data_IF_484851672302
#
_entry.id   IF_484851672302
#
_cell.length_a   1.000
_cell.length_b   1.000
_cell.length_c   1.000
_cell.angle_alpha   90.00
_cell.angle_beta   90.00
_cell.angle_gamma   90.00
#
_symmetry.space_group_name_H-M   'P 1'
#
loop_
_entity.id
_entity.type
_entity.pdbx_description
1 polymer ?
#
# COMPACT_ATOMS: atom_id res chain seq x y z
N UNK A 1 2.39 -4.75 -6.36
CA UNK A 1 2.80 -6.05 -5.67
C UNK A 1 4.03 -5.88 -4.98
N UNK A 2 4.53 -4.50 -5.14
CA UNK A 2 5.57 -4.07 -4.08
C UNK A 2 5.16 -2.49 -3.28
N UNK A 3 3.42 -2.78 -2.85
CA UNK A 3 3.12 -1.58 -2.36
C UNK A 3 3.09 -1.43 -1.12
N UNK A 4 4.60 -2.29 -0.32
CA UNK A 4 5.01 -2.21 0.87
C UNK A 4 4.20 -3.85 1.63
N UNK A 5 2.94 -4.02 1.30
CA UNK A 5 1.91 -4.67 1.72
C UNK A 5 2.42 -6.44 1.67
N UNK A 6 3.46 -6.71 0.89
CA UNK A 6 4.07 -7.78 0.95
C UNK A 6 5.28 -8.19 2.26
N UNK A 7 5.56 -8.94 3.18
CA UNK A 7 6.55 -9.79 3.91
C UNK A 7 7.97 -9.57 3.19
N UNK A 8 9.06 -9.66 3.60
CA UNK A 8 10.04 -9.85 3.03
C UNK A 8 10.41 -11.21 1.74
N UNK A 9 10.09 -12.56 2.75
CA UNK A 9 10.38 -13.76 1.69
C UNK A 9 9.03 -13.52 0.73
N UNK A 10 7.52 -13.12 0.60
CA UNK A 10 7.24 -13.33 -0.86
C UNK A 10 7.21 -12.62 -1.58
N UNK A 11 8.30 -11.05 -0.91
CA UNK A 11 9.02 -10.11 -2.17
C UNK A 11 10.13 -11.01 -2.92
N UNK A 12 10.67 -11.43 -2.46
CA UNK A 12 11.73 -12.30 -3.04
C UNK A 12 11.09 -13.61 -3.43
N UNK A 13 10.50 -14.09 -3.13
CA UNK A 13 10.12 -15.45 -4.31
C UNK A 13 9.13 -14.53 -5.42
N UNK A 14 8.65 -13.05 -5.11
CA UNK A 14 8.05 -12.91 -6.41
C UNK A 14 9.00 -12.58 -7.87
N UNK A 15 10.31 -11.75 -6.61
CA UNK A 15 11.97 -11.15 -7.44
C UNK A 15 12.00 -12.12 -8.59
N UNK A 16 12.15 -13.12 -7.86
CA UNK A 16 12.95 -14.40 -8.47
C UNK A 16 12.32 -15.10 -9.82
N UNK A 17 10.76 -15.29 -9.04
CA UNK A 17 9.45 -15.24 -10.49
C UNK A 17 10.28 -14.24 -11.69
N UNK A 18 10.23 -13.24 -11.11
CA UNK A 18 10.06 -12.17 -12.56
C UNK A 18 11.58 -12.08 -13.26
N UNK A 19 12.43 -12.90 -12.68
CA UNK A 19 13.90 -12.76 -13.17
C UNK A 19 13.61 -13.84 -13.98
N UNK A 20 13.38 -14.88 -13.63
CA UNK A 20 13.45 -16.04 -14.56
C UNK A 20 12.46 -16.35 -15.25
N UNK A 21 11.25 -15.31 -15.50
CA UNK A 21 9.68 -15.40 -16.22
C UNK A 21 9.81 -14.23 -17.43
N UNK A 22 10.13 -14.01 -18.32
CA UNK A 22 10.27 -13.13 -19.31
C UNK A 22 8.70 -12.52 -19.70
N UNK A 23 7.56 -12.95 -19.41
CA UNK A 23 6.59 -12.99 -20.00
C UNK A 23 5.86 -12.19 -18.85
N UNK A 24 5.44 -12.64 -17.48
CA UNK A 24 5.62 -12.02 -16.25
C UNK A 24 6.43 -10.47 -16.02
N UNK A 25 7.41 -10.32 -16.23
CA UNK A 25 8.50 -9.24 -16.30
C UNK A 25 7.94 -8.71 -17.54
N UNK A 26 7.57 -8.62 -18.51
CA UNK A 26 6.72 -7.42 -19.74
C UNK A 26 5.17 -6.81 -18.87
N UNK A 27 4.94 -7.84 -18.52
CA UNK A 27 3.40 -7.51 -18.06
C UNK A 27 3.38 -6.45 -16.66
N UNK A 28 4.77 -7.34 -16.00
CA UNK A 28 4.74 -5.97 -14.81
C UNK A 28 5.04 -5.10 -14.80
N UNK A 29 6.30 -4.58 -16.18
CA UNK A 29 6.87 -3.70 -16.57
C UNK A 29 5.44 -2.21 -17.01
N UNK A 30 4.47 -3.14 -17.98
CA UNK A 30 3.19 -2.42 -18.58
C UNK A 30 2.68 -1.95 -17.06
N UNK A 31 2.20 -2.76 -15.83
CA UNK A 31 2.00 -1.81 -14.39
C UNK A 31 2.35 -1.19 -13.82
N UNK A 32 3.98 -1.09 -13.91
CA UNK A 32 4.46 0.32 -13.76
C UNK A 32 4.68 1.41 -14.25
N UNK A 33 4.22 1.50 -15.37
CA UNK A 33 4.44 2.55 -16.47
C UNK A 33 2.99 2.66 -16.40
N UNK A 34 1.64 2.26 -16.32
CA UNK A 34 0.52 2.97 -16.08
C UNK A 34 0.41 3.52 -14.98
N UNK A 35 1.25 2.65 -13.51
CA UNK A 35 1.44 3.61 -12.59
C UNK A 35 1.52 4.54 -12.13
N UNK A 36 3.36 5.16 -13.22
CA UNK A 36 3.28 6.15 -13.19
C UNK A 36 2.80 7.34 -14.03
N UNK A 37 1.97 6.50 -15.22
CA UNK A 37 1.52 7.89 -15.77
C UNK A 37 0.02 8.14 -15.18
N UNK A 38 -0.74 7.16 -14.54
CA UNK A 38 -1.77 7.52 -13.50
C UNK A 38 -1.33 8.68 -12.73
N UNK A 39 -0.36 8.47 -11.72
CA UNK A 39 0.43 9.39 -10.81
C UNK A 39 0.71 10.54 -11.03
N UNK A 40 1.10 10.48 -12.33
CA UNK A 40 1.24 11.80 -13.13
C UNK A 40 -0.04 12.41 -13.15
N UNK A 41 -0.72 11.88 -14.34
CA UNK A 41 -2.14 12.79 -15.18
C UNK A 41 -3.63 12.80 -13.29
N UNK A 42 -3.42 12.53 -12.68
CA UNK A 42 -4.49 12.00 -11.85
C UNK A 42 -3.84 12.50 -10.72
N UNK A 43 -3.17 13.96 -9.86
CA UNK A 43 -2.33 14.22 -8.98
C UNK A 43 -3.41 15.36 -8.44
N UNK A 44 -4.80 15.33 -8.28
CA UNK A 44 -5.75 15.72 -7.70
C UNK A 44 -5.34 16.22 -6.25
N UNK A 45 -5.44 17.01 -5.64
CA UNK A 45 -5.03 18.01 -4.24
C UNK A 45 -5.92 16.96 -3.69
N UNK A 46 -5.89 16.24 -2.14
CA UNK A 46 -7.51 15.77 -1.56
C UNK A 46 -7.90 16.94 -1.23
N UNK A 47 -9.06 16.68 -0.66
CA UNK A 47 -9.94 17.88 -0.08
C UNK A 47 -9.44 18.10 1.03
N UNK A 48 -9.37 19.87 0.87
CA UNK A 48 -9.16 20.37 2.41
C UNK A 48 -9.95 19.52 3.66
N UNK A 49 -8.79 19.31 4.82
CA UNK A 49 -9.29 18.75 6.33
C UNK A 49 -9.74 16.93 6.32
N UNK A 50 -9.55 16.40 4.74
CA UNK A 50 -9.39 15.25 4.79
C UNK A 50 -8.42 14.52 5.93
N UNK A 51 -7.34 15.43 5.55
CA UNK A 51 -6.02 14.44 6.61
C UNK A 51 -6.68 14.50 7.66
N UNK A 52 -6.92 15.59 8.46
CA UNK A 52 -7.35 15.67 9.95
C UNK A 52 -8.40 14.98 10.44
N UNK A 53 -9.97 14.50 9.71
CA UNK A 53 -10.42 13.34 9.69
C UNK A 53 -9.94 12.66 9.82
N UNK A 54 -8.78 11.54 8.90
CA UNK A 54 -8.39 10.44 8.92
C UNK A 54 -7.29 10.30 10.03
N UNK A 55 -6.72 11.50 10.35
CA UNK A 55 -5.93 11.69 11.81
C UNK A 55 -6.90 11.22 12.81
N UNK A 56 -8.11 11.99 13.32
CA UNK A 56 -8.81 12.32 13.96
C UNK A 56 -9.50 10.46 14.19
N UNK A 57 -9.82 9.73 13.17
CA UNK A 57 -10.44 8.86 12.81
C UNK A 57 -9.58 7.77 13.73
N UNK A 58 -8.30 7.73 13.12
CA UNK A 58 -7.22 6.79 13.31
C UNK A 58 -6.93 6.78 15.00
N UNK A 59 -6.93 8.21 15.15
CA UNK A 59 -6.54 7.70 16.86
C UNK A 59 -7.48 7.73 17.57
N UNK A 60 -8.91 7.96 17.04
CA UNK A 60 -9.76 6.96 17.47
C UNK A 60 -9.62 5.44 17.97
N UNK A 61 -9.37 4.29 16.77
CA UNK A 61 -9.53 3.12 16.50
C UNK A 61 -8.30 3.11 17.45
N UNK A 62 -6.94 3.60 17.47
CA UNK A 62 -6.05 3.32 18.20
C UNK A 62 -6.63 3.15 19.60
N UNK A 63 -7.33 4.07 20.10
CA UNK A 63 -7.21 4.01 21.65
C UNK A 63 -8.82 2.87 21.98
N UNK A 64 -9.52 2.64 21.15
CA UNK A 64 -10.23 1.37 21.07
C UNK A 64 -10.08 0.50 21.09
N UNK A 65 -8.78 0.12 20.08
CA UNK A 65 -7.70 -1.29 20.24
C UNK A 65 -7.22 -1.22 21.82
N UNK A 66 -6.11 -0.15 21.85
CA UNK A 66 -5.86 -0.38 23.61
C UNK A 66 -6.46 -0.60 24.56
N UNK A 67 -7.71 0.12 24.69
CA UNK A 67 -9.04 -0.24 25.70
C UNK A 67 -9.21 -1.31 25.71
N UNK A 68 -9.32 -2.26 24.40
CA UNK A 68 -10.18 -3.47 24.55
C UNK A 68 -8.77 -4.60 24.48
N UNK A 69 -7.60 -4.37 24.62
CA UNK A 69 -7.09 -5.22 25.05
C UNK A 69 -7.04 -4.91 26.94
N UNK A 70 -6.48 -3.71 27.38
CA UNK A 70 -6.78 -3.50 28.64
C UNK A 70 -7.91 -4.24 29.15
N UNK A 71 -8.86 -4.80 28.84
CA UNK A 71 -10.16 -5.35 29.11
C UNK A 71 -9.68 -6.73 29.12
N UNK A 72 -9.17 -7.20 28.14
CA UNK A 72 -9.03 -8.66 27.66
C UNK A 72 -8.20 -9.41 28.62
N UNK A 73 -6.92 -8.13 29.76
CA UNK A 73 -6.42 -8.80 30.76
C UNK A 73 -6.88 -8.55 31.63
#
# INVERSE_FOLDING_TARGET
YLDLECDTERRDKIRQHLDECSPCLREFGLEQEIKALVARCCQEPARDGLRDRVRARLRQIVLEADAREFLAE
#
